data_IF_092583545545
#
_entry.id   IF_092583545545
#
_cell.length_a   1.000
_cell.length_b   1.000
_cell.length_c   1.000
_cell.angle_alpha   90.00
_cell.angle_beta   90.00
_cell.angle_gamma   90.00
#
_symmetry.space_group_name_H-M   'P 1'
#
loop_
_entity.id
_entity.type
_entity.pdbx_description
1 polymer ?
#
# COMPACT_ATOMS: atom_id res chain seq x y z
N UNK A 1 -20.82 14.61 1.43
CA UNK A 1 -20.69 15.92 0.89
C UNK A 1 -21.12 17.34 1.29
N UNK A 2 -22.57 17.22 0.62
CA UNK A 2 -23.36 18.20 0.81
C UNK A 2 -23.80 18.85 2.10
N UNK A 3 -23.10 18.34 3.27
CA UNK A 3 -23.57 18.22 4.70
C UNK A 3 -21.96 18.77 5.69
N UNK A 4 -21.21 17.64 4.76
CA UNK A 4 -19.43 18.27 5.10
C UNK A 4 -19.15 19.62 4.71
N UNK A 5 -19.89 20.13 3.46
CA UNK A 5 -19.84 21.30 3.49
C UNK A 5 -20.67 22.85 4.23
N UNK A 6 -21.47 21.59 4.48
CA UNK A 6 -22.20 22.71 5.62
C UNK A 6 -22.10 22.82 7.21
N UNK A 7 -20.67 22.03 7.17
CA UNK A 7 -20.46 21.96 8.76
C UNK A 7 -18.98 22.49 9.07
N UNK A 8 -18.00 22.55 7.85
CA UNK A 8 -16.49 22.81 7.67
C UNK A 8 -16.42 23.80 6.72
N UNK A 9 -15.93 25.14 6.94
CA UNK A 9 -15.60 26.24 6.45
C UNK A 9 -14.25 25.97 5.53
N UNK A 10 -13.77 26.14 4.49
CA UNK A 10 -12.98 25.82 3.75
C UNK A 10 -11.34 27.19 4.42
N UNK A 11 -12.48 28.24 4.49
CA UNK A 11 -11.94 29.77 4.62
C UNK A 11 -11.39 29.75 6.44
N UNK A 12 -11.89 29.01 6.99
CA UNK A 12 -11.36 28.92 8.56
C UNK A 12 -10.21 27.94 8.39
N UNK A 13 -9.78 27.18 7.58
CA UNK A 13 -8.67 26.48 8.00
C UNK A 13 -7.71 26.99 6.80
N UNK A 14 -7.85 28.03 6.13
CA UNK A 14 -6.80 28.76 5.32
C UNK A 14 -6.72 28.26 3.91
N UNK A 15 -7.66 27.19 3.23
CA UNK A 15 -7.76 26.54 1.99
C UNK A 15 -8.51 27.33 1.03
N UNK A 16 -7.79 27.95 -0.12
CA UNK A 16 -8.71 28.75 -1.27
C UNK A 16 -9.47 27.65 -1.69
N UNK A 17 -9.43 26.29 -1.91
CA UNK A 17 -9.95 25.60 -2.82
C UNK A 17 -9.39 23.75 -2.38
N UNK A 18 -10.09 23.01 -2.51
CA UNK A 18 -9.55 21.56 -2.53
C UNK A 18 -10.36 21.32 -3.83
N UNK A 19 -9.31 19.94 -4.38
CA UNK A 19 -9.15 19.26 -5.81
C UNK A 19 -10.09 18.07 -5.23
N UNK A 20 -11.15 17.28 -5.73
CA UNK A 20 -12.00 16.17 -5.31
C UNK A 20 -11.51 15.81 -6.09
N UNK A 21 -11.02 13.95 -5.98
CA UNK A 21 -10.55 13.48 -7.11
C UNK A 21 -11.38 12.28 -6.56
N UNK A 22 -12.12 11.10 -7.24
CA UNK A 22 -12.04 9.72 -7.26
C UNK A 22 -11.15 8.69 -7.80
N UNK A 23 -11.01 8.15 -6.14
CA UNK A 23 -9.34 6.88 -6.77
C UNK A 23 -9.92 5.60 -7.01
N UNK A 24 -9.10 4.77 -7.70
CA UNK A 24 -9.86 3.45 -8.71
C UNK A 24 -10.71 2.57 -8.08
N UNK A 25 -11.03 2.39 -6.87
CA UNK A 25 -11.56 1.70 -6.11
C UNK A 25 -13.06 2.36 -6.20
N UNK A 26 -13.34 3.69 -6.46
CA UNK A 26 -14.62 4.66 -6.25
C UNK A 26 -14.62 5.38 -5.75
N UNK A 27 -13.71 5.62 -4.76
CA UNK A 27 -13.91 6.98 -3.69
C UNK A 27 -13.51 8.15 -3.80
N UNK A 28 -14.07 8.78 -2.70
CA UNK A 28 -13.45 10.26 -3.26
C UNK A 28 -12.14 10.92 -1.92
N UNK A 29 -11.23 11.64 -2.34
CA UNK A 29 -9.75 11.84 -2.12
C UNK A 29 -10.30 13.90 -2.22
N UNK A 30 -10.12 13.92 -0.88
CA UNK A 30 -9.63 15.53 -0.80
C UNK A 30 -8.31 15.87 -0.80
N UNK A 31 -8.01 16.90 -2.08
CA UNK A 31 -6.18 16.92 -2.09
C UNK A 31 -6.29 18.36 -1.49
N UNK A 32 -5.04 19.00 -0.45
CA UNK A 32 -5.29 20.49 -0.21
C UNK A 32 -4.19 20.87 -1.32
N UNK A 33 -3.80 21.87 -2.06
CA UNK A 33 -3.66 22.40 -2.88
C UNK A 33 -2.44 23.93 -2.12
N UNK A 34 -1.43 24.25 -2.05
CA UNK A 34 -0.28 24.92 -1.61
C UNK A 34 0.82 24.57 -0.70
N UNK A 35 1.41 25.80 0.33
CA UNK A 35 2.18 25.17 0.83
C UNK A 35 1.62 24.73 2.85
N UNK A 36 2.39 24.23 3.37
CA UNK A 36 1.55 23.74 4.53
C UNK A 36 0.23 22.50 4.37
N UNK A 37 0.72 21.96 2.82
CA UNK A 37 -0.57 21.37 2.97
C UNK A 37 -0.67 19.97 3.85
N UNK A 38 0.07 19.41 4.63
CA UNK A 38 0.70 18.44 5.52
C UNK A 38 -0.25 19.13 6.40
N UNK A 39 0.12 20.22 7.43
CA UNK A 39 -0.59 20.81 8.57
C UNK A 39 -2.03 21.06 8.27
N UNK A 40 -2.15 21.52 7.01
CA UNK A 40 -3.76 21.59 6.64
C UNK A 40 -4.57 21.08 6.82
N UNK A 41 -4.24 19.29 5.99
CA UNK A 41 -4.54 18.45 5.35
C UNK A 41 -5.20 17.76 7.11
N UNK A 42 -4.46 17.96 7.99
CA UNK A 42 -4.18 16.99 9.59
C UNK A 42 -5.36 18.17 9.91
N UNK A 43 -5.71 19.12 10.00
CA UNK A 43 -6.90 20.21 10.11
C UNK A 43 -8.26 19.60 9.80
N UNK A 44 -8.19 19.58 8.55
CA UNK A 44 -9.23 19.42 7.78
C UNK A 44 -9.71 18.09 7.86
N UNK A 45 -8.83 17.18 8.00
CA UNK A 45 -9.09 15.56 8.57
C UNK A 45 -9.52 15.68 9.97
N UNK A 46 -8.97 16.33 11.03
CA UNK A 46 -9.82 16.63 12.23
C UNK A 46 -11.31 16.57 12.45
N UNK A 47 -11.55 18.09 11.69
CA UNK A 47 -12.87 18.66 11.68
C UNK A 47 -13.65 18.22 10.63
N UNK A 48 -13.27 16.88 9.57
CA UNK A 48 -14.24 16.47 9.10
C UNK A 48 -14.82 15.01 9.81
N UNK A 49 -13.89 14.36 10.57
CA UNK A 49 -13.79 13.64 10.77
C UNK A 49 -14.69 14.13 12.58
N UNK A 50 -14.85 15.00 12.99
CA UNK A 50 -15.46 15.44 13.71
C UNK A 50 -17.15 15.84 13.49
N UNK A 51 -16.82 16.30 12.48
CA UNK A 51 -18.56 16.72 11.73
C UNK A 51 -19.02 15.40 11.45
N UNK A 52 -18.36 14.22 11.23
CA UNK A 52 -19.11 13.18 10.64
C UNK A 52 -19.23 11.77 12.06
N UNK A 53 -18.62 12.26 13.18
CA UNK A 53 -18.60 11.61 14.12
C UNK A 53 -20.33 11.17 14.48
N UNK A 54 -20.32 10.52 15.05
CA UNK A 54 -22.17 9.70 15.32
C UNK A 54 -22.24 9.21 13.89
N UNK A 55 -21.64 8.87 12.47
CA UNK A 55 -22.19 8.27 11.54
C UNK A 55 -21.90 7.20 11.15
N UNK A 56 -23.03 6.09 10.96
CA UNK A 56 -22.39 4.80 10.76
C UNK A 56 -21.60 3.98 8.63
N UNK A 57 -20.39 4.32 9.11
CA UNK A 57 -20.00 3.51 8.04
C UNK A 57 -19.20 4.87 6.83
N UNK A 58 -18.83 6.25 7.94
CA UNK A 58 -17.16 6.57 7.61
C UNK A 58 -16.39 6.64 8.22
N UNK A 59 -15.70 6.71 7.79
CA UNK A 59 -14.19 6.56 7.86
C UNK A 59 -13.18 7.87 7.62
N UNK A 60 -12.60 8.74 8.09
CA UNK A 60 -12.47 9.80 7.73
C UNK A 60 -10.50 9.23 8.37
N UNK A 61 -9.80 9.32 7.30
CA UNK A 61 -8.52 9.14 7.59
C UNK A 61 -8.07 10.11 6.29
N UNK A 62 -6.47 10.67 6.83
CA UNK A 62 -5.61 11.32 6.32
C UNK A 62 -4.81 10.17 5.15
N UNK A 63 -4.93 10.15 3.91
CA UNK A 63 -3.65 9.22 2.88
C UNK A 63 -2.35 9.44 3.34
N UNK A 64 -1.93 8.94 4.33
CA UNK A 64 -0.32 9.09 4.05
C UNK A 64 0.50 8.16 2.99
N UNK A 65 1.54 8.53 2.29
CA UNK A 65 2.09 7.41 1.24
C UNK A 65 2.71 6.11 2.14
N UNK A 66 2.59 4.77 2.01
CA UNK A 66 2.50 4.06 2.67
C UNK A 66 3.96 3.12 2.35
N UNK A 67 4.87 2.22 2.85
CA UNK A 67 5.66 1.44 2.19
C UNK A 67 5.66 0.06 2.84
N UNK A 68 6.21 -1.00 2.33
CA UNK A 68 6.03 -2.40 3.11
C UNK A 68 7.75 -2.33 3.46
N UNK A 69 8.02 -2.97 4.42
CA UNK A 69 9.45 -3.40 5.07
C UNK A 69 9.50 -4.46 5.39
N UNK A 70 10.56 -5.26 5.12
CA UNK A 70 11.10 -6.44 5.33
C UNK A 70 12.43 -6.33 6.65
N UNK A 71 11.90 -6.77 7.47
CA UNK A 71 13.08 -7.00 9.04
C UNK A 71 13.53 -7.91 9.09
N UNK A 72 14.85 -8.74 9.19
CA UNK A 72 15.02 -9.94 9.47
C UNK A 72 16.17 -9.79 10.74
N UNK A 73 16.54 -11.18 11.07
CA UNK A 73 17.69 -10.57 12.36
C UNK A 73 16.73 -10.78 13.40
N UNK A 74 15.28 -11.05 13.75
CA UNK A 74 14.76 -10.57 15.09
C UNK A 74 14.84 -11.32 15.56
N UNK A 75 15.36 -11.15 17.20
CA UNK A 75 15.87 -12.38 18.28
C UNK A 75 14.04 -12.85 18.93
N UNK A 76 14.52 -14.29 19.54
CA UNK A 76 13.04 -14.79 20.28
C UNK A 76 11.83 -13.77 21.02
N UNK A 77 12.52 -12.93 22.04
CA UNK A 77 12.64 -11.74 22.85
C UNK A 77 11.30 -10.79 22.23
N UNK A 78 11.54 -10.92 20.75
CA UNK A 78 11.09 -9.47 20.01
C UNK A 78 9.08 -9.93 19.56
N UNK A 79 8.68 -8.99 20.16
CA UNK A 79 7.21 -8.98 19.71
C UNK A 79 6.93 -7.87 18.96
N UNK A 80 5.64 -8.40 18.05
CA UNK A 80 5.10 -7.26 16.87
C UNK A 80 5.27 -5.77 17.50
N UNK A 81 4.70 -5.39 18.88
CA UNK A 81 4.63 -4.43 19.52
C UNK A 81 6.15 -3.91 19.60
N UNK A 82 7.01 -4.24 19.84
CA UNK A 82 8.23 -3.62 19.98
C UNK A 82 9.03 -3.32 18.70
N UNK A 83 8.92 -4.04 17.87
CA UNK A 83 9.05 -3.83 16.55
C UNK A 83 8.08 -2.70 15.74
N UNK A 84 7.00 -2.05 16.41
CA UNK A 84 6.19 -0.89 15.91
C UNK A 84 6.78 0.34 16.76
N UNK A 85 7.08 0.15 18.05
CA UNK A 85 7.94 0.79 18.59
C UNK A 85 9.21 1.19 18.26
N UNK A 86 10.05 0.62 17.83
CA UNK A 86 11.21 0.85 17.11
C UNK A 86 10.84 1.29 15.91
N UNK A 87 10.12 1.04 15.42
CA UNK A 87 10.04 1.75 13.97
C UNK A 87 9.44 3.25 14.35
N UNK A 88 8.71 3.31 15.44
CA UNK A 88 8.13 4.57 15.57
C UNK A 88 9.01 5.82 16.29
N UNK A 89 10.37 5.29 16.94
CA UNK A 89 11.47 5.78 17.45
C UNK A 89 12.26 6.32 16.17
N UNK A 90 12.37 5.79 14.98
CA UNK A 90 12.93 6.01 14.35
C UNK A 90 12.31 7.05 13.02
N UNK A 91 10.87 7.81 13.65
CA UNK A 91 10.00 8.93 13.16
C UNK A 91 8.92 8.05 11.88
N UNK A 92 8.71 6.82 11.62
CA UNK A 92 7.63 5.90 11.07
C UNK A 92 6.76 6.23 11.26
N UNK A 93 6.26 7.46 12.30
CA UNK A 93 4.75 7.89 12.50
C UNK A 93 4.55 7.10 14.27
N UNK A 94 2.85 7.88 14.42
CA UNK A 94 2.76 6.99 15.67
C UNK A 94 2.61 5.85 15.89
N UNK A 95 2.87 5.07 16.63
CA UNK A 95 2.77 3.06 16.51
C UNK A 95 1.25 2.54 15.83
N UNK A 96 0.77 3.43 16.45
CA UNK A 96 -0.71 3.17 15.60
C UNK A 96 -1.34 3.06 14.47
N UNK A 97 -0.42 3.75 13.64
CA UNK A 97 -0.36 3.64 11.86
C UNK A 97 0.71 2.98 11.44
N UNK A 98 1.44 1.98 12.18
CA UNK A 98 2.78 1.08 11.74
C UNK A 98 1.71 0.18 11.45
N UNK A 99 1.69 -0.79 11.01
CA UNK A 99 1.27 -2.07 10.55
C UNK A 99 2.14 -3.56 10.93
N UNK A 100 2.45 -4.34 11.69
CA UNK A 100 3.26 -5.40 12.08
C UNK A 100 2.58 -6.60 11.24
N UNK A 101 3.16 -7.21 10.69
CA UNK A 101 2.76 -8.59 10.18
C UNK A 101 2.94 -9.25 11.37
N UNK A 102 2.74 -10.66 11.11
CA UNK A 102 3.19 -11.82 12.21
C UNK A 102 4.94 -12.01 11.80
N UNK A 103 5.29 -12.50 13.01
CA UNK A 103 6.88 -12.35 13.11
C UNK A 103 6.74 -14.53 12.70
N UNK A 104 7.31 -14.45 11.59
CA UNK A 104 7.70 -15.83 10.94
C UNK A 104 9.32 -16.24 11.32
N UNK A 105 9.11 -17.20 12.47
CA UNK A 105 10.46 -17.56 12.71
C UNK A 105 11.03 -19.10 11.97
N UNK A 106 11.90 -18.87 11.95
CA UNK A 106 13.14 -19.67 10.93
C UNK A 106 13.87 -21.03 12.36
N UNK A 107 13.83 -21.99 11.57
CA UNK A 107 14.27 -23.10 12.31
C UNK A 107 15.70 -22.51 13.27
N UNK A 108 16.16 -22.26 12.26
CA UNK A 108 17.58 -20.92 13.13
C UNK A 108 17.51 -20.03 14.42
N UNK A 109 16.54 -20.18 15.06
CA UNK A 109 16.10 -19.40 15.62
C UNK A 109 15.91 -17.60 15.88
N UNK A 110 15.60 -17.46 14.25
CA UNK A 110 15.75 -16.28 14.09
C UNK A 110 13.95 -15.71 13.64
N UNK A 111 13.49 -14.72 13.59
CA UNK A 111 12.66 -14.20 13.21
C UNK A 111 12.86 -13.44 12.02
N UNK A 112 11.65 -13.32 11.36
CA UNK A 112 11.28 -12.18 9.65
C UNK A 112 9.85 -11.96 9.92
N UNK A 113 9.51 -10.30 9.50
CA UNK A 113 8.48 -9.93 9.95
C UNK A 113 8.47 -8.71 8.60
N UNK A 114 6.92 -8.43 8.26
CA UNK A 114 7.05 -7.31 7.41
C UNK A 114 6.37 -5.96 8.48
N UNK A 115 6.70 -4.80 7.94
CA UNK A 115 5.58 -3.43 8.22
C UNK A 115 5.49 -2.86 7.55
N UNK A 116 4.62 -2.17 7.73
CA UNK A 116 3.98 -0.97 6.79
C UNK A 116 4.13 0.43 7.71
N UNK A 117 4.66 1.34 7.15
CA UNK A 117 4.84 2.46 7.76
C UNK A 117 5.19 3.19 6.84
N UNK A 118 5.19 4.56 6.62
CA UNK A 118 5.14 6.01 5.99
C UNK A 118 6.17 5.95 5.10
N UNK A 119 6.57 6.46 4.05
CA UNK A 119 7.30 6.21 2.89
C UNK A 119 8.79 6.92 3.55
N UNK A 120 8.50 7.96 3.44
CA UNK A 120 9.85 8.94 4.48
C UNK A 120 10.57 8.22 5.01
N UNK A 121 9.85 7.80 6.46
CA UNK A 121 10.69 6.77 7.14
C UNK A 121 10.76 5.57 6.79
N UNK A 122 10.50 4.96 6.12
CA UNK A 122 10.75 3.50 4.99
C UNK A 122 11.99 4.21 4.31
N UNK A 123 12.23 4.97 3.77
CA UNK A 123 13.22 5.04 3.34
C UNK A 123 14.59 5.70 4.64
N UNK A 124 14.61 6.25 5.44
CA UNK A 124 15.42 6.39 6.41
C UNK A 124 16.24 5.02 6.67
N UNK A 125 14.74 4.20 7.56
CA UNK A 125 15.26 2.80 8.28
C UNK A 125 16.23 2.09 6.70
N UNK A 126 15.89 2.10 5.29
CA UNK A 126 16.40 1.69 4.75
C UNK A 126 17.85 2.05 3.93
N UNK A 127 17.77 3.70 4.40
CA UNK A 127 19.35 4.24 4.19
C UNK A 127 20.22 3.72 5.22
N UNK A 128 19.62 2.80 6.46
CA UNK A 128 20.95 2.70 7.69
C UNK A 128 20.56 1.65 7.29
N UNK A 129 19.87 0.87 6.64
CA UNK A 129 20.13 -0.74 6.15
C UNK A 129 19.98 -1.36 7.60
N UNK A 130 19.72 -1.17 9.03
CA UNK A 130 19.98 -1.50 10.31
C UNK A 130 19.02 -0.86 11.26
N UNK A 131 18.31 -1.60 12.01
CA UNK A 131 17.20 -1.31 12.87
C UNK A 131 17.52 -2.12 14.29
N UNK A 132 17.88 -0.99 15.15
CA UNK A 132 17.88 -1.88 16.49
C UNK A 132 16.38 -2.00 17.35
N UNK A 133 15.90 -3.02 17.44
CA UNK A 133 14.78 -3.81 17.73
C UNK A 133 15.15 -4.84 19.36
N UNK A 134 14.98 -3.36 20.68
CA UNK A 134 15.65 -4.62 21.57
C UNK A 134 17.03 -4.37 22.18
N UNK A 135 17.61 -5.49 22.05
CA UNK A 135 19.50 -6.10 21.53
C UNK A 135 19.46 -6.21 20.28
N UNK A 136 18.83 -6.60 19.70
CA UNK A 136 19.29 -7.15 18.10
C UNK A 136 19.08 -6.02 17.32
N UNK A 137 20.18 -6.13 16.37
CA UNK A 137 20.17 -5.62 14.73
C UNK A 137 19.62 -6.47 14.03
N UNK A 138 18.50 -5.64 13.81
CA UNK A 138 18.00 -6.69 12.25
C UNK A 138 18.02 -5.30 11.20
N UNK A 139 18.41 -6.69 10.36
CA UNK A 139 18.26 -5.86 8.91
C UNK A 139 17.21 -5.53 7.88
N UNK A 140 16.97 -4.45 7.10
CA UNK A 140 15.30 -3.77 6.73
C UNK A 140 15.91 -4.09 5.26
N UNK A 141 14.46 -4.33 5.01
CA UNK A 141 14.58 -4.36 3.29
C UNK A 141 13.41 -3.69 2.71
N UNK A 142 13.61 -2.89 1.61
CA UNK A 142 11.95 -2.68 0.82
C UNK A 142 11.50 -3.80 0.39
N UNK A 143 10.19 -4.02 0.67
CA UNK A 143 9.27 -5.02 -0.33
C UNK A 143 8.59 -3.98 -1.29
N UNK A 144 9.17 -4.73 -2.52
CA UNK A 144 8.27 -4.18 -3.72
C UNK A 144 6.88 -4.22 -3.57
N UNK A 145 6.25 -3.25 -4.38
CA UNK A 145 4.71 -2.93 -4.33
C UNK A 145 4.02 -4.13 -4.89
N UNK A 146 3.38 -4.88 -4.94
CA UNK A 146 2.42 -6.02 -5.96
C UNK A 146 1.46 -4.90 -6.45
N UNK A 147 1.85 -5.73 -8.06
CA UNK A 147 1.30 -4.89 -8.67
C UNK A 147 -0.56 -5.35 -8.17
N UNK A 148 -1.46 -4.13 -8.43
CA UNK A 148 -3.28 -4.55 -8.77
C UNK A 148 -3.38 -5.17 -9.10
N UNK A 149 -4.15 -6.28 -8.43
CA UNK A 149 -4.91 -7.48 -8.83
C UNK A 149 -6.52 -7.29 -8.65
N UNK A 150 -6.55 -7.90 -10.05
CA UNK A 150 -8.53 -7.28 -10.17
C UNK A 150 -8.86 -8.81 -9.46
N UNK A 151 -9.58 -9.06 -8.71
CA UNK A 151 -10.41 -9.96 -8.03
C UNK A 151 -11.84 -10.83 -9.16
N UNK A 152 -11.75 -10.47 -10.04
CA UNK A 152 -13.06 -10.59 -11.01
C UNK A 152 -11.95 -11.31 -12.15
N UNK A 153 -10.87 -10.71 -12.86
CA UNK A 153 -10.49 -11.63 -13.70
C UNK A 153 -8.99 -12.33 -13.60
N UNK A 154 -8.79 -12.19 -12.38
CA UNK A 154 -7.19 -12.63 -11.73
C UNK A 154 -6.03 -11.97 -12.51
N UNK A 155 -6.04 -10.60 -13.27
CA UNK A 155 -5.41 -10.11 -14.20
C UNK A 155 -4.67 -9.31 -13.45
N UNK A 156 -3.43 -8.23 -13.73
CA UNK A 156 -2.84 -7.59 -12.87
C UNK A 156 -3.44 -6.44 -13.64
N UNK A 157 -2.73 -4.97 -12.84
CA UNK A 157 -3.11 -3.50 -13.25
C UNK A 157 -4.52 -2.69 -13.07
N UNK A 158 -5.64 -3.57 -12.41
CA UNK A 158 -7.29 -2.73 -12.80
C UNK A 158 -7.53 -3.72 -11.02
N UNK A 159 -8.96 -2.89 -10.75
CA UNK A 159 -9.54 -3.14 -9.95
C UNK A 159 -11.10 -3.40 -10.46
N UNK A 160 -12.06 -4.89 -9.58
CA UNK A 160 -13.08 -5.30 -10.03
C UNK A 160 -14.05 -3.84 -10.23
N UNK A 161 -14.02 -3.22 -9.45
CA UNK A 161 -15.03 -1.70 -10.48
C UNK A 161 -14.76 -1.28 -11.72
N UNK A 162 -13.29 -1.71 -11.93
CA UNK A 162 -13.09 -0.65 -13.60
C UNK A 162 -12.80 -1.74 -14.41
N UNK A 163 -13.16 -3.42 -13.92
CA UNK A 163 -12.97 -4.35 -15.01
C UNK A 163 -13.64 -4.51 -16.26
N UNK A 164 -13.24 -4.72 -17.22
CA UNK A 164 -13.77 -4.81 -18.56
C UNK A 164 -14.00 -6.33 -18.90
N UNK A 165 -13.14 -7.21 -18.38
CA UNK A 165 -13.67 -8.58 -18.45
C UNK A 165 -14.76 -9.45 -18.70
N UNK A 166 -15.30 -9.84 -19.69
CA UNK A 166 -16.44 -10.83 -19.40
C UNK A 166 -16.54 -11.97 -18.61
N UNK A 167 -15.25 -12.47 -18.78
CA UNK A 167 -14.73 -13.55 -17.71
C UNK A 167 -14.31 -13.45 -16.51
N UNK A 168 -15.78 -13.33 -15.75
CA UNK A 168 -15.68 -13.65 -13.96
C UNK A 168 -14.93 -14.90 -13.18
N UNK A 169 -14.08 -14.64 -12.49
CA UNK A 169 -13.01 -15.74 -11.83
C UNK A 169 -13.17 -15.51 -9.84
N UNK A 170 -14.21 -14.36 -10.08
CA UNK A 170 -14.24 -14.13 -8.58
C UNK A 170 -14.76 -15.32 -8.10
N UNK A 171 -15.43 -16.32 -8.12
CA UNK A 171 -15.49 -17.86 -7.45
C UNK A 171 -14.34 -18.60 -7.04
N UNK A 172 -13.43 -18.47 -8.19
CA UNK A 172 -12.11 -18.96 -8.03
C UNK A 172 -10.98 -19.13 -6.83
N UNK A 173 -10.51 -19.37 -6.09
CA UNK A 173 -9.37 -19.94 -5.09
C UNK A 173 -7.70 -18.98 -6.12
N UNK A 174 -7.52 -17.77 -5.96
CA UNK A 174 -6.58 -17.49 -6.90
C UNK A 174 -5.19 -17.70 -6.37
N UNK A 175 -5.04 -19.16 -5.74
CA UNK A 175 -3.88 -19.87 -5.06
C UNK A 175 -3.81 -20.79 -6.04
N UNK A 176 -4.71 -21.58 -6.62
CA UNK A 176 -4.91 -22.93 -6.74
C UNK A 176 -6.16 -22.79 -8.27
N UNK A 177 -7.03 -22.24 -8.36
CA UNK A 177 -7.71 -22.16 -9.32
C UNK A 177 -8.64 -22.80 -9.00
N UNK A 178 -9.39 -23.27 -7.47
CA UNK A 178 -10.57 -24.28 -7.42
C UNK A 178 -11.84 -22.89 -6.90
N UNK A 179 -12.93 -23.55 -7.22
CA UNK A 179 -14.16 -22.24 -6.65
C UNK A 179 -14.45 -23.21 -5.19
N UNK A 180 -15.24 -22.65 -4.32
CA UNK A 180 -15.57 -22.72 -3.16
C UNK A 180 -14.93 -22.76 -2.28
N UNK A 181 -13.78 -22.06 -1.62
CA UNK A 181 -13.36 -21.69 -0.70
C UNK A 181 -11.82 -20.43 -1.03
N UNK A 182 -11.71 -19.86 0.53
CA UNK A 182 -10.80 -18.47 0.25
C UNK A 182 -9.11 -19.44 0.51
N UNK A 183 -8.82 -18.08 -0.37
CA UNK A 183 -7.01 -18.79 -0.89
C UNK A 183 -6.69 -18.75 1.04
N UNK A 184 -7.06 -18.42 2.27
CA UNK A 184 -6.50 -18.37 3.17
C UNK A 184 -6.20 -19.96 3.59
N UNK A 185 -7.79 -20.89 3.45
CA UNK A 185 -8.06 -22.18 3.43
C UNK A 185 -7.28 -22.77 2.79
N UNK A 186 -6.71 -22.61 1.80
CA UNK A 186 -6.53 -23.34 0.44
C UNK A 186 -5.20 -24.56 1.08
N UNK A 187 -5.40 -25.60 0.70
CA UNK A 187 -4.11 -26.46 1.01
C UNK A 187 -3.71 -27.31 -0.19
N UNK A 188 -4.71 -27.12 -1.04
CA UNK A 188 -4.27 -27.52 -3.06
C UNK A 188 -3.16 -26.72 -2.67
N UNK A 189 -2.20 -27.38 -3.90
CA UNK A 189 -1.10 -27.19 -4.93
C UNK A 189 -1.03 -25.88 -5.31
N UNK A 190 -0.30 -25.51 -5.82
CA UNK A 190 -0.61 -23.51 -6.40
C UNK A 190 -0.86 -24.02 -8.07
N UNK A 191 -1.72 -23.19 -8.05
CA UNK A 191 -2.02 -23.68 -9.77
C UNK A 191 -2.57 -21.99 -10.63
N UNK A 192 -2.13 -21.67 -11.14
CA UNK A 192 -2.73 -20.86 -11.65
C UNK A 192 -3.90 -20.81 -12.79
N UNK A 193 -5.49 -20.23 -12.64
CA UNK A 193 -6.41 -20.18 -13.99
C UNK A 193 -5.82 -19.71 -15.42
N UNK A 194 -5.03 -18.57 -15.12
CA UNK A 194 -4.93 -17.83 -16.27
C UNK A 194 -3.77 -18.58 -17.08
N UNK A 195 -2.83 -19.26 -16.48
CA UNK A 195 -1.64 -19.42 -17.07
C UNK A 195 -1.87 -20.63 -17.39
N UNK A 196 -2.68 -21.54 -16.78
CA UNK A 196 -3.18 -23.02 -17.12
C UNK A 196 -3.90 -22.74 -18.51
N UNK A 197 -4.93 -21.70 -18.47
CA UNK A 197 -5.76 -21.43 -20.10
C UNK A 197 -4.95 -21.64 -21.05
N UNK A 198 -4.03 -20.47 -20.75
CA UNK A 198 -2.79 -19.74 -21.41
C UNK A 198 -1.79 -21.40 -22.04
N UNK A 199 -1.84 -22.17 -21.59
CA UNK A 199 -0.69 -23.18 -21.53
C UNK A 199 0.61 -22.74 -21.29
N UNK A 200 0.94 -22.15 -20.76
CA UNK A 200 1.97 -21.46 -19.70
C UNK A 200 2.18 -22.35 -18.70
N UNK A 201 3.52 -22.65 -17.60
CA UNK A 201 3.81 -23.06 -16.54
C UNK A 201 2.86 -22.54 -15.37
N UNK A 202 1.87 -23.65 -15.40
CA UNK A 202 0.99 -22.95 -14.10
C UNK A 202 1.18 -23.21 -12.78
N UNK A 203 2.34 -23.47 -12.26
CA UNK A 203 2.52 -24.18 -10.78
C UNK A 203 2.96 -22.71 -10.18
N UNK A 204 2.01 -21.85 -10.46
CA UNK A 204 2.31 -21.01 -9.39
C UNK A 204 0.89 -19.86 -9.01
N UNK A 205 1.07 -19.16 -7.81
CA UNK A 205 -0.04 -18.13 -7.54
C UNK A 205 -0.14 -17.06 -8.63
N UNK A 206 -1.31 -16.56 -9.11
CA UNK A 206 -1.77 -15.28 -9.78
C UNK A 206 -1.55 -14.51 -9.26
N UNK A 207 -0.99 -13.76 -9.89
CA UNK A 207 -0.05 -12.60 -9.27
C UNK A 207 1.02 -12.44 -8.45
N UNK A 208 1.75 -13.15 -8.66
CA UNK A 208 2.86 -13.56 -7.79
C UNK A 208 3.92 -13.15 -9.02
N UNK A 209 5.43 -12.93 -8.62
CA UNK A 209 6.38 -11.94 -9.94
C UNK A 209 6.26 -13.08 -10.96
N UNK A 210 5.94 -14.77 -10.51
CA UNK A 210 6.43 -16.06 -11.59
C UNK A 210 5.26 -15.67 -12.35
N UNK A 211 3.99 -15.08 -12.49
CA UNK A 211 2.66 -15.09 -12.79
C UNK A 211 3.07 -14.19 -14.12
N UNK A 212 3.51 -14.47 -15.05
CA UNK A 212 3.82 -13.87 -16.33
C UNK A 212 2.54 -13.89 -17.26
N UNK A 213 1.45 -13.39 -17.22
CA UNK A 213 0.08 -13.94 -18.33
C UNK A 213 0.87 -13.32 -19.74
N UNK A 214 0.04 -13.80 -20.96
CA UNK A 214 1.01 -13.16 -22.19
C UNK A 214 0.26 -11.60 -23.01
N UNK A 215 -0.35 -10.81 -21.56
CA UNK A 215 -0.13 -9.50 -21.91
C UNK A 215 0.58 -8.54 -21.25
N UNK A 216 1.56 -9.56 -20.83
CA UNK A 216 3.03 -8.84 -20.61
C UNK A 216 3.82 -8.74 -22.36
N UNK A 217 3.26 -9.15 -23.04
CA UNK A 217 3.70 -9.10 -24.47
C UNK A 217 3.42 -8.03 -25.29
N UNK A 218 4.35 -6.69 -25.41
CA UNK A 218 3.93 -5.72 -26.26
C UNK A 218 3.14 -4.35 -25.24
N UNK A 219 4.10 -3.46 -24.57
CA UNK A 219 4.67 -2.29 -24.46
C UNK A 219 5.70 -2.04 -24.34
N UNK A 220 6.78 -2.42 -25.37
CA UNK A 220 8.57 -2.03 -25.34
C UNK A 220 8.41 -0.55 -25.68
N UNK A 221 8.20 0.06 -25.11
CA UNK A 221 8.71 1.61 -24.93
C UNK A 221 10.14 1.57 -25.00
N UNK A 222 10.69 1.54 -26.38
CA UNK A 222 11.83 1.74 -26.19
C UNK A 222 13.36 2.29 -25.39
N UNK A 223 13.15 2.40 -24.51
CA UNK A 223 14.58 2.36 -23.34
C UNK A 223 15.71 2.62 -24.66
N UNK A 224 16.13 4.06 -24.86
CA UNK A 224 17.26 4.10 -25.55
C UNK A 224 18.30 3.57 -24.45
N UNK A 225 18.99 2.85 -24.70
CA UNK A 225 20.60 2.74 -24.01
C UNK A 225 21.20 3.88 -24.38
N UNK A 226 21.14 4.62 -23.00
CA UNK A 226 22.38 5.41 -22.98
C UNK A 226 23.01 4.73 -22.24
N UNK A 227 24.43 4.08 -22.34
CA UNK A 227 25.59 4.02 -21.71
C UNK A 227 25.99 3.78 -20.69
N UNK A 228 26.17 2.61 -19.15
CA UNK A 228 26.89 2.91 -18.63
C UNK A 228 28.18 3.57 -18.44
N UNK A 229 28.92 4.62 -17.27
CA UNK A 229 30.26 4.95 -17.77
C UNK A 229 29.75 4.90 -15.67
N UNK A 230 30.31 4.39 -14.54
CA UNK A 230 31.11 4.56 -13.60
C UNK A 230 30.65 5.80 -12.96
N UNK A 231 30.06 5.85 -11.62
CA UNK A 231 29.91 6.71 -10.22
C UNK A 231 30.10 6.48 -9.35
N UNK A 232 31.34 5.20 -8.88
CA UNK A 232 32.30 5.61 -8.15
C UNK A 232 32.28 7.31 -8.38
N UNK A 233 32.40 7.71 -6.69
CA UNK A 233 33.14 8.95 -6.14
C UNK A 233 32.05 10.38 -6.31
N UNK A 234 31.12 10.46 -5.70
CA UNK A 234 31.09 11.90 -4.63
C UNK A 234 30.28 11.70 -3.82
N UNK A 235 30.22 11.44 -2.14
CA UNK A 235 30.07 11.99 -1.69
C UNK A 235 29.67 13.36 -1.32
N UNK A 236 28.93 14.30 -0.84
CA UNK A 236 29.45 15.52 -0.52
C UNK A 236 29.05 16.91 -1.03
N UNK A 237 27.07 16.82 -1.01
CA UNK A 237 27.05 17.84 -0.87
C UNK A 237 25.30 18.52 -0.76
N UNK A 238 25.00 18.90 0.42
CA UNK A 238 23.86 19.52 1.18
C UNK A 238 23.08 20.46 -0.46
N UNK A 239 21.91 20.11 0.04
CA UNK A 239 21.17 21.20 -0.64
C UNK A 239 19.65 21.35 -0.05
N UNK A 240 19.82 22.18 1.37
CA UNK A 240 18.54 22.70 1.98
C UNK A 240 17.87 24.20 0.45
N UNK A 241 16.79 23.77 -0.04
CA UNK A 241 16.08 24.99 -0.64
C UNK A 241 15.11 24.68 -1.55
N UNK A 242 13.91 25.26 -1.05
CA UNK A 242 12.47 25.02 -1.75
C UNK A 242 12.37 24.78 -3.36
N UNK A 243 11.11 24.34 -3.64
CA UNK A 243 10.41 24.51 -4.78
C UNK A 243 10.14 23.31 -5.58
N UNK A 244 8.90 23.14 -6.03
CA UNK A 244 8.11 22.94 -7.22
C UNK A 244 8.38 21.60 -7.46
N UNK A 245 7.03 20.68 -7.10
CA UNK A 245 6.28 19.83 -8.02
C UNK A 245 6.68 18.70 -8.56
N UNK A 246 6.50 17.84 -7.67
CA UNK A 246 6.63 16.29 -7.58
C UNK A 246 4.90 15.72 -7.94
N UNK A 247 4.48 15.68 -9.04
CA UNK A 247 2.86 15.33 -9.65
C UNK A 247 2.72 13.90 -9.03
N UNK A 248 2.32 13.75 -7.44
CA UNK A 248 2.12 12.51 -7.23
C UNK A 248 0.55 11.81 -7.74
N UNK A 249 0.65 10.85 -8.53
CA UNK A 249 -0.83 10.40 -8.61
C UNK A 249 -0.88 9.57 -7.66
N UNK A 250 -2.21 9.62 -6.72
CA UNK A 250 -2.62 8.93 -5.51
C UNK A 250 -4.10 8.23 -5.56
N UNK A 251 -4.27 7.35 -5.06
CA UNK A 251 -5.19 6.47 -5.18
C UNK A 251 -5.80 6.44 -3.75
N UNK A 252 -6.96 7.05 -3.16
CA UNK A 252 -7.21 7.09 -1.82
C UNK A 252 -8.84 6.52 -2.09
N UNK A 253 -9.64 5.99 -0.65
CA UNK A 253 -10.79 5.56 -0.66
C UNK A 253 -11.50 5.60 0.38
N UNK A 254 -12.31 6.46 0.83
CA UNK A 254 -13.93 6.71 1.26
C UNK A 254 -14.39 5.99 1.93
N UNK A 255 -15.99 6.04 1.87
CA UNK A 255 -17.31 5.89 3.05
C UNK A 255 -18.66 6.18 2.27
N UNK A 256 -19.22 4.60 2.26
CA UNK A 256 -21.04 4.86 2.95
C UNK A 256 -22.07 4.54 1.94
N UNK A 257 -23.40 3.90 2.32
CA UNK A 257 -23.53 3.00 3.71
C UNK A 257 -23.93 1.46 3.33
N UNK A 258 -24.24 1.18 4.52
CA UNK A 258 -24.53 -0.15 4.42
C UNK A 258 -26.41 0.21 4.57
N UNK A 259 -26.89 -0.88 3.63
CA UNK A 259 -28.40 -1.26 3.36
C UNK A 259 -28.63 -2.27 3.01
N UNK A 260 -29.26 -3.42 3.63
CA UNK A 260 -29.71 -4.98 3.62
C UNK A 260 -30.09 -5.37 2.41
N UNK A 261 -29.64 -6.95 2.07
CA UNK A 261 -31.06 -8.30 2.95
C UNK A 261 -30.18 -9.09 2.76
N UNK A 262 -30.12 -10.01 3.63
CA UNK A 262 -29.76 -11.54 4.06
C UNK A 262 -30.10 -11.92 3.26
N UNK A 263 -29.72 -13.50 2.38
CA UNK A 263 -30.37 -14.51 2.02
C UNK A 263 -29.41 -16.03 1.89
N UNK A 264 -29.51 -16.92 3.03
CA UNK A 264 -29.00 -18.26 2.41
C UNK A 264 -27.94 -18.84 1.94
#
# INVERSE_FOLDING_TARGET
MAEIRGRVSLQDLGVDGLRVKRAITGDLTLEVPGPDSGSKADLLCQRVAEAVAGRVGVRVARPVKTAKIRVKGLDDSVSTAKLAEALARKGAGPASSIQVGPIKRAPSGTGTAWARCSLAAANRVVAEGRLTVGWALAGVDILEQRPLQCFRCLEEEHVRAQCRSEIDRSGECYRCGEPGYRAQNCAAPLRCSLCSKEGAPARHRAGSNACRPANKRKRGGKCRRAGARSWLLLWGKVCESGGKGCPVRFLGFSDRPTGGRPFC
#
